data_IF_065221654208
#
_entry.id   IF_065221654208
#
_cell.length_a   1.000
_cell.length_b   1.000
_cell.length_c   1.000
_cell.angle_alpha   90.00
_cell.angle_beta   90.00
_cell.angle_gamma   90.00
#
_symmetry.space_group_name_H-M   'P 1'
#
loop_
_entity.id
_entity.type
_entity.pdbx_description
1 polymer ?
#
# COMPACT_ATOMS: atom_id res chain seq x y z
N UNK A 1 26.86 23.13 0.56
CA UNK A 1 25.89 23.58 1.56
C UNK A 1 25.11 22.57 1.39
N UNK A 2 25.32 21.26 2.18
CA UNK A 2 23.87 20.48 2.50
C UNK A 2 22.96 20.62 3.27
N UNK A 3 21.94 21.17 3.20
CA UNK A 3 20.78 21.72 3.59
C UNK A 3 19.94 20.52 4.10
N UNK A 4 20.46 20.05 5.60
CA UNK A 4 19.85 19.34 6.07
C UNK A 4 18.23 19.60 6.88
N UNK A 5 17.56 19.08 5.63
CA UNK A 5 15.89 19.87 5.93
C UNK A 5 15.70 18.41 6.89
N UNK A 6 15.64 19.15 8.13
CA UNK A 6 14.98 18.82 9.66
C UNK A 6 13.72 18.77 9.56
N UNK A 7 13.32 17.47 9.06
CA UNK A 7 12.05 17.16 8.71
C UNK A 7 11.51 16.61 9.89
N UNK A 8 10.25 17.16 10.83
CA UNK A 8 10.15 16.36 11.80
C UNK A 8 8.60 15.57 11.37
N UNK A 9 8.88 14.50 12.07
CA UNK A 9 7.87 13.25 12.03
C UNK A 9 6.33 13.15 12.61
N UNK A 10 5.32 13.94 11.83
CA UNK A 10 4.13 13.74 12.22
C UNK A 10 4.18 12.35 13.50
N UNK A 11 4.30 12.47 14.65
CA UNK A 11 4.14 11.94 15.97
C UNK A 11 2.39 11.85 15.94
N UNK A 12 1.57 10.95 16.70
CA UNK A 12 0.49 11.24 17.11
C UNK A 12 0.51 11.59 18.09
N UNK A 13 0.08 13.17 19.09
CA UNK A 13 0.38 13.01 20.16
C UNK A 13 -0.46 12.55 21.19
N UNK A 14 -0.08 12.00 22.18
CA UNK A 14 -0.45 11.83 23.35
C UNK A 14 -1.50 13.14 23.97
N UNK A 15 -2.44 13.51 24.24
CA UNK A 15 -3.10 14.25 25.05
C UNK A 15 -2.24 14.19 26.49
N UNK A 16 -2.59 13.04 27.22
CA UNK A 16 -1.86 13.00 28.29
C UNK A 16 -1.01 11.79 28.53
N UNK A 17 -0.31 11.59 28.63
CA UNK A 17 0.27 9.79 28.71
C UNK A 17 0.14 9.30 30.13
N UNK A 18 0.17 10.51 31.22
CA UNK A 18 0.07 10.09 32.59
C UNK A 18 -0.26 8.92 32.63
N UNK A 19 0.11 7.93 34.02
CA UNK A 19 0.05 6.57 34.08
C UNK A 19 -1.03 6.39 35.56
N UNK A 20 -1.64 6.03 35.72
CA UNK A 20 -2.55 5.45 37.01
C UNK A 20 -1.65 6.04 38.04
N UNK A 21 -0.99 5.66 38.57
CA UNK A 21 0.48 5.80 39.51
C UNK A 21 0.49 7.38 39.59
N UNK A 22 0.77 7.91 38.55
CA UNK A 22 1.42 9.73 38.55
C UNK A 22 0.12 10.46 39.00
N UNK A 23 -0.87 10.02 37.78
CA UNK A 23 -2.08 10.45 38.56
C UNK A 23 -2.96 10.56 39.98
N UNK A 24 -2.96 9.08 40.66
CA UNK A 24 -2.98 9.20 42.06
C UNK A 24 -1.96 9.81 42.87
N UNK A 25 -0.81 9.85 42.82
CA UNK A 25 0.68 10.54 43.39
C UNK A 25 0.18 12.02 43.19
N UNK A 26 -0.44 11.99 42.25
CA UNK A 26 -0.73 14.10 42.55
C UNK A 26 -2.03 14.40 42.85
N UNK A 27 -2.14 13.53 42.83
CA UNK A 27 -4.23 14.00 43.88
C UNK A 27 -3.90 13.75 45.31
N UNK A 28 -3.31 12.87 45.55
CA UNK A 28 -2.74 12.72 46.72
C UNK A 28 -2.02 14.08 47.21
N UNK A 29 -0.94 14.64 46.03
CA UNK A 29 -0.15 15.34 47.05
C UNK A 29 -0.95 17.04 47.10
N UNK A 30 -1.82 17.11 46.02
CA UNK A 30 -3.16 18.18 45.89
C UNK A 30 -4.09 18.18 47.55
N UNK A 31 -4.36 17.20 47.40
CA UNK A 31 -5.22 16.76 49.17
C UNK A 31 -4.32 17.36 50.22
N UNK A 32 -3.65 16.85 50.12
CA UNK A 32 -2.68 16.97 51.35
C UNK A 32 -2.25 18.30 51.71
N UNK A 33 -2.06 18.71 50.60
CA UNK A 33 -1.11 20.44 50.48
C UNK A 33 -2.40 21.44 50.49
N UNK A 34 -4.16 21.34 49.98
CA UNK A 34 -5.11 21.67 50.22
C UNK A 34 -5.48 21.45 51.73
N UNK A 35 -5.50 20.54 52.10
CA UNK A 35 -5.61 19.80 53.32
C UNK A 35 -5.34 20.47 54.60
N UNK A 36 -3.94 21.60 54.31
CA UNK A 36 -2.72 21.97 55.38
C UNK A 36 -2.09 20.91 56.14
N UNK A 37 -1.83 19.63 54.92
CA UNK A 37 -1.51 18.95 55.90
C UNK A 37 -2.46 17.96 56.74
N UNK A 38 -3.44 18.20 57.24
CA UNK A 38 -4.23 17.01 57.72
C UNK A 38 -5.01 15.83 57.32
N UNK A 39 -5.04 16.10 56.12
CA UNK A 39 -5.14 14.45 55.19
C UNK A 39 -4.04 13.93 54.33
N UNK A 40 -3.43 13.44 55.31
CA UNK A 40 -1.83 12.69 54.89
C UNK A 40 -1.54 10.89 54.74
N UNK A 41 -2.49 10.22 55.48
CA UNK A 41 -2.42 8.92 55.16
C UNK A 41 -2.57 8.03 54.43
N UNK A 42 -1.24 7.96 53.74
CA UNK A 42 -0.84 7.52 52.24
C UNK A 42 -1.54 5.69 52.42
N UNK A 43 -1.75 4.93 53.82
CA UNK A 43 -2.05 3.72 53.96
C UNK A 43 -3.28 2.85 52.70
N UNK A 44 -2.65 1.49 52.70
CA UNK A 44 -3.71 1.21 51.43
C UNK A 44 -5.02 0.75 51.56
N UNK A 45 -4.96 0.73 53.34
CA UNK A 45 -6.43 0.31 54.40
C UNK A 45 -7.43 1.80 54.61
N UNK A 46 -6.57 2.92 53.97
CA UNK A 46 -7.44 3.99 54.49
C UNK A 46 -8.72 4.63 53.22
N UNK A 47 -9.71 5.21 53.47
CA UNK A 47 -11.15 5.29 52.76
C UNK A 47 -10.27 6.25 51.71
N UNK A 48 -9.47 7.52 52.32
CA UNK A 48 -9.17 8.10 51.12
C UNK A 48 -8.48 7.65 49.69
N UNK A 49 -7.37 7.02 50.11
CA UNK A 49 -6.20 6.34 49.48
C UNK A 49 -7.26 5.48 48.56
N UNK A 50 -8.29 4.65 48.91
CA UNK A 50 -9.23 4.02 47.68
C UNK A 50 -10.30 4.68 47.27
N UNK A 51 -10.38 5.44 47.78
CA UNK A 51 -11.57 7.07 46.54
C UNK A 51 -10.55 7.57 45.85
N UNK A 52 -9.42 7.95 46.08
CA UNK A 52 -8.49 8.35 45.05
C UNK A 52 -8.20 7.86 43.69
N UNK A 53 -8.01 6.37 44.34
CA UNK A 53 -7.02 4.95 43.37
C UNK A 53 -8.22 4.95 42.47
N UNK A 54 -9.76 4.53 43.19
CA UNK A 54 -10.71 4.22 42.39
C UNK A 54 -11.44 5.99 41.19
N UNK A 55 -10.83 6.86 41.37
CA UNK A 55 -10.44 8.27 40.21
C UNK A 55 -9.85 8.19 39.63
N UNK A 56 -8.55 7.51 39.75
CA UNK A 56 -6.97 7.95 39.29
C UNK A 56 -7.16 6.38 38.58
N UNK A 57 -8.26 5.02 38.70
CA UNK A 57 -8.43 4.22 37.56
C UNK A 57 -9.39 5.10 36.61
N UNK A 58 -10.07 5.35 37.22
CA UNK A 58 -11.42 6.28 35.74
C UNK A 58 -11.06 7.35 34.76
N UNK A 59 -9.96 7.85 36.01
CA UNK A 59 -9.54 9.24 35.02
C UNK A 59 -8.59 8.19 34.01
N UNK A 60 -7.57 7.13 34.37
CA UNK A 60 -6.76 6.40 33.38
C UNK A 60 -7.47 6.09 32.21
N UNK A 61 -8.57 5.66 32.26
CA UNK A 61 -8.93 5.02 31.33
C UNK A 61 -9.85 6.04 30.45
N UNK A 62 -10.38 6.94 31.07
CA UNK A 62 -10.73 8.22 30.27
C UNK A 62 -9.34 9.13 29.14
N UNK A 63 -8.45 9.27 29.84
CA UNK A 63 -7.26 9.38 29.05
C UNK A 63 -7.12 8.29 27.95
N UNK A 64 -6.91 7.27 28.22
CA UNK A 64 -6.48 6.32 27.48
C UNK A 64 -7.38 6.51 26.26
N UNK A 65 -8.62 6.50 26.49
CA UNK A 65 -9.55 6.51 25.13
C UNK A 65 -9.52 8.22 24.16
N UNK A 66 -9.43 9.23 25.65
CA UNK A 66 -8.95 10.50 24.86
C UNK A 66 -7.84 10.63 23.77
N UNK A 67 -6.64 9.61 23.72
CA UNK A 67 -5.58 9.53 23.44
C UNK A 67 -5.13 8.78 22.18
N UNK A 68 -6.84 8.58 21.89
CA UNK A 68 -7.12 7.48 20.66
C UNK A 68 -8.02 8.15 20.10
N UNK A 69 -8.43 9.59 20.36
CA UNK A 69 -8.99 10.32 19.70
C UNK A 69 -8.81 11.03 18.46
N UNK A 70 -6.92 11.94 18.42
CA UNK A 70 -6.49 12.60 17.53
C UNK A 70 -6.82 11.40 16.03
N UNK A 71 -6.41 10.28 16.40
CA UNK A 71 -6.53 8.81 15.13
C UNK A 71 -7.70 9.07 14.57
N UNK A 72 -8.38 8.55 15.79
CA UNK A 72 -9.96 7.95 15.48
C UNK A 72 -10.84 9.70 14.06
N UNK A 73 -9.77 11.14 14.55
CA UNK A 73 -10.83 11.93 13.86
C UNK A 73 -10.36 11.73 12.76
N UNK A 74 -8.95 11.43 12.47
CA UNK A 74 -8.37 11.64 11.23
C UNK A 74 -8.72 10.61 10.11
N UNK A 75 -9.19 9.41 10.62
CA UNK A 75 -9.80 8.38 10.24
C UNK A 75 -10.98 8.67 9.62
N UNK A 76 -12.11 9.28 10.69
CA UNK A 76 -13.32 9.36 10.32
C UNK A 76 -13.41 11.23 9.25
N UNK A 77 -12.57 11.93 9.16
CA UNK A 77 -12.35 12.69 8.18
C UNK A 77 -12.34 12.00 7.27
N UNK A 78 -10.86 11.19 6.77
CA UNK A 78 -10.99 10.37 5.30
C UNK A 78 -11.87 9.55 5.10
N UNK A 79 -12.46 8.69 6.23
CA UNK A 79 -13.95 8.24 5.69
C UNK A 79 -14.84 9.10 5.25
N UNK A 80 -15.17 10.20 5.64
CA UNK A 80 -16.39 11.33 5.16
C UNK A 80 -15.76 11.71 3.87
N UNK A 81 -14.53 11.65 3.52
CA UNK A 81 -13.88 12.85 2.50
C UNK A 81 -14.01 11.49 1.28
N UNK A 82 -14.59 10.52 1.65
CA UNK A 82 -14.93 9.30 0.93
C UNK A 82 -13.27 8.70 0.55
N UNK A 83 -12.45 8.78 1.22
CA UNK A 83 -11.17 7.59 0.88
C UNK A 83 -11.65 6.06 1.55
N UNK A 84 -11.23 5.43 1.11
CA UNK A 84 -11.21 3.90 1.70
C UNK A 84 -10.09 3.29 1.82
N UNK A 85 -10.57 2.36 3.00
CA UNK A 85 -8.56 1.82 2.98
C UNK A 85 -9.06 0.61 2.21
N UNK A 86 -7.46 0.37 1.67
CA UNK A 86 -7.45 -1.33 0.97
C UNK A 86 -7.50 -2.35 1.47
N UNK A 87 -8.82 -3.01 1.60
CA UNK A 87 -8.46 -4.32 2.71
C UNK A 87 -7.58 -5.26 2.41
N UNK A 88 -6.93 -5.62 1.16
CA UNK A 88 -5.83 -6.27 0.46
C UNK A 88 -6.59 -6.98 -0.43
N UNK A 89 -6.64 -8.35 -1.17
CA UNK A 89 -6.56 -8.57 -2.09
C UNK A 89 -6.39 -10.42 -2.26
N UNK A 90 -7.64 -11.35 -2.58
CA UNK A 90 -6.96 -12.69 -2.58
C UNK A 90 -6.51 -13.17 -3.92
N UNK A 91 -5.15 -14.43 -3.58
CA UNK A 91 -4.33 -14.64 -4.82
C UNK A 91 -5.53 -15.38 -5.58
N UNK A 92 -5.38 -14.83 -6.59
CA UNK A 92 -5.97 -15.50 -7.94
C UNK A 92 -5.52 -16.30 -8.90
N UNK A 93 -6.02 -18.16 -9.26
CA UNK A 93 -4.73 -18.91 -9.94
C UNK A 93 -5.90 -19.72 -11.00
N UNK A 94 -5.44 -19.95 -12.26
CA UNK A 94 -5.99 -21.11 -13.19
C UNK A 94 -5.50 -22.18 -12.77
N UNK A 95 -6.63 -23.53 -11.88
CA UNK A 95 -6.18 -24.37 -11.80
C UNK A 95 -6.41 -25.32 -12.77
N UNK A 96 -5.53 -26.48 -13.18
CA UNK A 96 -5.91 -27.60 -14.44
C UNK A 96 -6.17 -28.88 -13.90
N UNK A 97 -7.24 -29.21 -13.73
CA UNK A 97 -7.49 -30.42 -13.07
C UNK A 97 -7.22 -31.90 -14.56
N UNK A 98 -6.78 -32.70 -14.17
CA UNK A 98 -6.74 -34.11 -14.72
C UNK A 98 -7.28 -35.20 -14.18
N UNK A 99 -8.14 -35.90 -15.03
CA UNK A 99 -8.74 -36.76 -14.93
C UNK A 99 -7.80 -38.76 -14.66
N UNK A 100 -7.99 -39.26 -14.23
CA UNK A 100 -7.44 -40.47 -14.26
C UNK A 100 -7.56 -41.25 -15.89
N UNK A 101 -8.62 -40.95 -16.10
CA UNK A 101 -8.91 -41.78 -17.92
C UNK A 101 -10.12 -41.30 -18.46
N UNK A 102 -9.94 -40.75 -19.59
CA UNK A 102 -11.37 -40.19 -20.37
C UNK A 102 -12.32 -40.48 -19.80
N UNK A 103 -13.36 -39.89 -20.07
CA UNK A 103 -14.86 -40.22 -19.86
C UNK A 103 -16.01 -40.30 -20.90
N UNK A 104 -17.09 -41.07 -21.34
CA UNK A 104 -18.07 -40.92 -22.09
C UNK A 104 -18.71 -40.08 -21.72
N UNK A 105 -19.06 -39.41 -19.95
CA UNK A 105 -20.27 -38.36 -20.08
C UNK A 105 -19.18 -37.51 -19.25
N UNK A 106 -19.89 -36.33 -19.66
CA UNK A 106 -19.24 -35.17 -19.18
C UNK A 106 -18.73 -35.18 -17.31
N UNK A 107 -17.44 -34.82 -16.87
CA UNK A 107 -17.46 -34.64 -16.00
C UNK A 107 -17.65 -33.23 -14.82
N UNK A 108 -18.14 -33.65 -13.75
CA UNK A 108 -18.44 -31.89 -12.87
C UNK A 108 -17.60 -31.98 -11.91
N UNK A 109 -16.63 -30.57 -11.78
CA UNK A 109 -16.34 -30.60 -10.54
C UNK A 109 -17.23 -28.98 -9.72
N UNK A 110 -17.59 -29.13 -8.41
CA UNK A 110 -18.10 -28.40 -8.46
C UNK A 110 -17.57 -27.16 -7.96
N UNK A 111 -18.25 -25.88 -7.75
CA UNK A 111 -17.45 -24.62 -7.19
C UNK A 111 -17.49 -24.71 -5.78
N UNK A 112 -16.03 -24.17 -5.19
CA UNK A 112 -15.74 -24.24 -3.96
C UNK A 112 -14.94 -25.44 -3.78
N UNK A 113 -14.28 -26.03 -4.71
CA UNK A 113 -13.53 -27.34 -4.64
C UNK A 113 -11.79 -27.16 -3.83
N UNK A 114 -11.91 -27.52 -2.54
CA UNK A 114 -10.70 -27.47 -2.02
C UNK A 114 -9.32 -28.01 -2.68
N UNK A 115 -8.18 -26.82 -2.99
CA UNK A 115 -6.85 -27.72 -3.46
C UNK A 115 -5.72 -27.08 -2.58
N UNK A 116 -4.73 -27.54 -2.51
CA UNK A 116 -4.04 -27.22 -1.41
C UNK A 116 -2.67 -27.21 -1.63
N UNK A 117 -1.27 -26.52 -1.57
CA UNK A 117 0.10 -26.56 -1.43
C UNK A 117 0.27 -27.66 -0.75
N UNK A 118 1.51 -28.32 -1.65
CA UNK A 118 2.64 -29.44 -1.13
C UNK A 118 3.34 -29.32 -0.08
N UNK A 119 3.63 -27.44 0.35
CA UNK A 119 4.51 -27.13 1.39
C UNK A 119 4.14 -25.99 2.34
N UNK A 120 3.19 -25.38 2.44
CA UNK A 120 2.87 -24.44 2.93
C UNK A 120 1.46 -24.43 3.33
N UNK A 121 0.79 -25.49 3.55
CA UNK A 121 -0.79 -25.93 3.50
C UNK A 121 -1.74 -24.57 3.35
N UNK A 122 -1.72 -23.33 2.23
CA UNK A 122 -2.33 -22.87 1.97
C UNK A 122 -3.11 -23.25 1.35
N UNK A 123 -4.87 -22.43 1.09
CA UNK A 123 -5.65 -23.76 0.28
C UNK A 123 -6.26 -22.31 -0.86
N UNK A 124 -7.00 -23.14 -1.47
CA UNK A 124 -7.36 -22.60 -2.61
C UNK A 124 -9.17 -22.88 -2.90
N UNK A 125 -10.13 -22.30 -2.91
CA UNK A 125 -11.26 -22.75 -3.86
C UNK A 125 -11.61 -22.26 -5.39
N UNK A 126 -12.33 -23.29 -5.95
CA UNK A 126 -12.57 -22.75 -7.26
C UNK A 126 -13.53 -21.68 -7.31
N UNK A 127 -13.83 -21.42 -8.28
CA UNK A 127 -14.49 -20.18 -8.20
C UNK A 127 -15.94 -19.92 -8.83
N UNK A 128 -16.33 -21.32 -10.02
CA UNK A 128 -17.20 -21.98 -10.72
C UNK A 128 -17.33 -23.80 -10.91
N UNK A 129 -18.11 -23.95 -11.43
CA UNK A 129 -18.42 -25.72 -11.39
C UNK A 129 -17.27 -25.35 -13.11
N UNK A 130 -16.46 -26.69 -12.83
CA UNK A 130 -15.57 -26.98 -14.36
C UNK A 130 -16.18 -28.30 -14.82
N UNK A 131 -16.59 -28.14 -15.92
CA UNK A 131 -17.01 -29.49 -16.63
C UNK A 131 -16.09 -29.38 -17.82
N UNK A 132 -15.73 -30.76 -17.60
CA UNK A 132 -14.74 -31.66 -18.60
C UNK A 132 -15.82 -32.17 -19.46
N UNK A 133 -15.50 -31.75 -20.86
CA UNK A 133 -16.37 -32.69 -21.61
C UNK A 133 -16.22 -34.46 -22.07
N UNK A 134 -16.99 -35.00 -22.11
CA UNK A 134 -16.77 -36.30 -22.67
C UNK A 134 -15.59 -36.56 -23.60
N UNK A 135 -15.09 -37.49 -23.47
CA UNK A 135 -13.37 -37.88 -24.43
C UNK A 135 -12.49 -37.04 -23.66
N UNK A 136 -12.64 -35.88 -23.19
CA UNK A 136 -11.33 -34.56 -22.72
C UNK A 136 -11.12 -35.15 -21.16
N UNK A 137 -9.15 -35.45 -21.34
CA UNK A 137 -8.75 -35.64 -20.29
C UNK A 137 -8.66 -34.43 -18.92
N UNK A 138 -8.80 -33.34 -19.32
CA UNK A 138 -8.30 -31.94 -18.46
C UNK A 138 -9.54 -30.85 -19.28
N UNK A 139 -9.38 -29.91 -17.58
CA UNK A 139 -10.05 -28.93 -17.96
C UNK A 139 -9.53 -27.63 -16.96
N UNK A 140 -9.49 -26.35 -17.29
CA UNK A 140 -8.97 -25.47 -16.42
C UNK A 140 -9.67 -24.51 -15.79
N UNK A 141 -9.76 -24.25 -14.62
CA UNK A 141 -11.05 -23.18 -13.64
C UNK A 141 -9.95 -22.57 -12.77
N UNK A 142 -10.77 -21.54 -12.79
CA UNK A 142 -10.14 -20.23 -11.49
C UNK A 142 -10.26 -20.54 -10.56
N UNK A 143 -9.56 -20.44 -9.78
CA UNK A 143 -9.75 -20.73 -7.86
C UNK A 143 -9.37 -19.50 -7.52
N UNK A 144 -9.50 -18.79 -6.77
CA UNK A 144 -9.19 -17.62 -5.18
C UNK A 144 -8.36 -18.67 -3.81
N UNK A 145 -7.85 -17.98 -3.10
CA UNK A 145 -7.27 -18.27 -2.19
C UNK A 145 -8.61 -17.98 -0.77
N UNK A 146 -8.28 -18.85 0.28
CA UNK A 146 -9.01 -18.81 1.41
C UNK A 146 -9.31 -17.48 2.15
N UNK A 147 -8.32 -16.93 1.94
CA UNK A 147 -7.88 -15.48 3.14
C UNK A 147 -6.99 -14.72 1.79
N UNK A 148 -7.09 -12.82 2.59
CA UNK A 148 -6.42 -12.25 1.70
C UNK A 148 -5.43 -12.53 2.17
N UNK A 149 -4.24 -11.78 1.25
CA UNK A 149 -2.65 -11.58 2.20
C UNK A 149 -1.59 -12.35 0.80
N UNK A 150 -0.63 -11.56 0.94
CA UNK A 150 0.44 -12.06 -0.07
C UNK A 150 0.60 -13.57 -0.14
N UNK A 151 1.41 -13.63 1.11
CA UNK A 151 1.55 -15.02 1.38
C UNK A 151 0.97 -16.52 0.57
N UNK A 152 -0.36 -15.79 -0.03
CA UNK A 152 -1.13 -16.66 -1.34
C UNK A 152 -0.34 -17.05 -2.28
N UNK A 153 0.71 -16.31 -2.86
CA UNK A 153 1.54 -15.74 -3.95
C UNK A 153 1.93 -17.05 -3.91
N UNK A 154 1.76 -17.89 -4.42
CA UNK A 154 2.35 -19.24 -4.81
C UNK A 154 2.96 -19.72 -5.80
N UNK A 155 4.02 -20.39 -6.16
CA UNK A 155 4.74 -20.65 -7.65
C UNK A 155 3.95 -21.48 -8.16
N UNK A 156 4.61 -21.61 -9.45
CA UNK A 156 3.95 -22.28 -10.74
C UNK A 156 4.18 -23.85 -10.15
N UNK A 157 2.91 -24.78 -10.37
CA UNK A 157 3.13 -26.20 -9.78
C UNK A 157 3.07 -27.15 -8.10
N UNK A 158 2.40 -25.73 -7.70
CA UNK A 158 2.85 -25.90 -6.04
C UNK A 158 1.42 -26.03 -5.41
N UNK A 159 0.10 -26.04 -6.50
CA UNK A 159 -0.94 -26.32 -5.47
C UNK A 159 -1.09 -27.97 -6.96
N UNK A 160 -0.93 -28.89 -5.96
CA UNK A 160 -0.89 -30.37 -6.25
C UNK A 160 -1.81 -31.23 -5.42
N UNK A 161 -1.87 -30.46 -4.37
CA UNK A 161 -2.62 -31.84 -3.01
C UNK A 161 -3.84 -31.43 -3.41
N UNK A 162 -4.98 -32.36 -3.12
CA UNK A 162 -6.55 -32.70 -3.01
C UNK A 162 -6.83 -32.65 -1.71
N UNK A 163 -7.45 -32.04 -0.73
CA UNK A 163 -7.90 -32.68 0.21
C UNK A 163 -9.18 -32.99 0.47
N UNK A 164 -10.09 -33.01 -0.45
CA UNK A 164 -11.44 -33.95 -0.51
C UNK A 164 -11.07 -34.54 -1.99
N UNK A 165 -10.99 -36.06 -1.92
CA UNK A 165 -10.40 -36.54 -3.00
C UNK A 165 -12.00 -37.06 -3.45
N UNK A 166 -12.20 -36.64 -5.15
CA UNK A 166 -13.24 -37.04 -5.89
C UNK A 166 -12.96 -37.99 -6.98
N UNK A 167 -14.02 -39.08 -7.51
CA UNK A 167 -14.12 -40.06 -8.08
C UNK A 167 -13.38 -39.88 -8.86
N UNK A 168 -12.35 -40.61 -10.46
CA UNK A 168 -11.65 -40.42 -11.25
C UNK A 168 -11.01 -39.13 -11.69
N UNK A 169 -10.54 -38.30 -10.18
CA UNK A 169 -9.90 -37.06 -10.32
C UNK A 169 -8.77 -37.48 -10.14
N UNK A 170 -7.92 -37.68 -10.86
CA UNK A 170 -6.32 -37.88 -10.80
C UNK A 170 -5.14 -36.88 -10.26
N UNK A 171 -5.25 -35.95 -10.79
CA UNK A 171 -4.26 -34.77 -9.90
C UNK A 171 -4.52 -33.39 -10.52
N UNK A 172 -4.35 -32.13 -9.75
CA UNK A 172 -4.72 -31.00 -9.76
C UNK A 172 -3.54 -30.27 -9.95
N UNK A 173 -3.11 -28.96 -10.73
CA UNK A 173 -1.79 -28.28 -10.69
C UNK A 173 -2.37 -27.01 -11.03
N UNK A 174 -1.94 -26.08 -10.41
CA UNK A 174 -1.77 -24.26 -10.92
C UNK A 174 -0.06 -24.10 -12.34
N UNK A 175 -0.86 -24.07 -13.53
CA UNK A 175 0.53 -23.98 -14.33
C UNK A 175 0.88 -23.04 -14.25
N UNK A 176 0.77 -21.65 -14.13
CA UNK A 176 1.06 -20.18 -13.55
C UNK A 176 0.99 -20.25 -12.18
N UNK A 177 1.97 -19.37 -11.71
CA UNK A 177 1.95 -18.87 -9.95
C UNK A 177 0.47 -18.27 -9.80
N UNK A 178 0.16 -18.33 -8.68
CA UNK A 178 -0.98 -17.76 -8.01
C UNK A 178 -0.32 -16.09 -7.75
N UNK A 179 -1.04 -15.13 -8.13
CA UNK A 179 -0.72 -13.58 -7.75
C UNK A 179 -2.20 -12.85 -7.70
N UNK A 180 -1.83 -11.81 -7.02
CA UNK A 180 -2.76 -10.69 -7.00
C UNK A 180 -3.42 -10.88 -5.33
N UNK A 181 -2.85 -11.86 -4.64
CA UNK A 181 -2.81 -11.94 -3.00
C UNK A 181 -1.74 -10.47 -2.90
N UNK A 182 -2.45 -9.66 -1.74
CA UNK A 182 -1.95 -8.21 -1.11
C UNK A 182 -2.74 -7.99 0.57
N UNK A 183 -1.71 -7.99 1.40
CA UNK A 183 -2.27 -7.86 2.35
C UNK A 183 -3.22 -6.19 2.79
N UNK A 184 -4.06 -6.38 3.95
CA UNK A 184 -4.81 -4.96 3.96
C UNK A 184 -3.71 -3.86 4.36
N UNK A 185 -4.27 -2.91 3.67
CA UNK A 185 -3.10 -1.68 3.97
C UNK A 185 -3.40 -1.21 5.39
N UNK A 186 -1.72 -0.97 5.91
CA UNK A 186 -1.70 -0.58 7.44
C UNK A 186 -2.55 0.99 7.31
N UNK A 187 -3.23 1.49 8.79
CA UNK A 187 -3.87 2.42 9.02
C UNK A 187 -3.23 3.81 8.57
N UNK A 188 -1.43 3.72 8.80
CA UNK A 188 -0.72 4.84 9.01
C UNK A 188 -0.76 5.14 7.32
N UNK A 189 -0.44 4.25 6.23
CA UNK A 189 -0.49 4.38 4.69
C UNK A 189 -1.71 4.78 4.18
N UNK A 190 -2.91 4.30 4.64
CA UNK A 190 -4.38 4.55 4.21
C UNK A 190 -4.30 5.84 4.23
N UNK A 191 -3.50 6.76 5.43
CA UNK A 191 -3.88 8.07 6.12
C UNK A 191 -2.95 9.13 5.17
N UNK A 192 -1.88 8.43 4.64
CA UNK A 192 -0.74 9.22 3.96
C UNK A 192 -1.20 9.40 2.78
N UNK A 193 -1.83 8.16 1.86
CA UNK A 193 -2.48 8.06 0.82
C UNK A 193 -3.58 8.77 0.52
N UNK A 194 -4.63 8.90 1.79
CA UNK A 194 -5.88 9.29 1.59
C UNK A 194 -5.40 10.85 1.59
N UNK A 195 -5.01 12.08 2.06
CA UNK A 195 -4.15 12.73 2.38
C UNK A 195 -4.36 13.74 0.80
N UNK A 196 -3.12 12.63 0.38
CA UNK A 196 -2.61 12.54 -1.34
C UNK A 196 -3.88 12.40 -2.18
N UNK A 197 -4.94 11.82 -1.95
CA UNK A 197 -5.77 11.21 -2.84
C UNK A 197 -7.10 12.86 -2.79
N UNK A 198 -7.12 13.38 -1.56
CA UNK A 198 -8.32 14.09 -1.47
C UNK A 198 -7.79 15.75 -2.12
N UNK A 199 -5.88 15.96 -2.17
CA UNK A 199 -5.72 16.78 -2.94
C UNK A 199 -5.46 16.67 -4.18
N UNK A 200 -5.34 15.56 -4.92
CA UNK A 200 -5.25 15.07 -6.16
C UNK A 200 -6.62 14.75 -6.94
N UNK A 201 -7.73 15.32 -6.54
CA UNK A 201 -9.31 15.09 -6.75
C UNK A 201 -9.57 15.65 -8.01
N UNK A 202 -9.21 16.90 -7.74
CA UNK A 202 -8.80 18.14 -9.61
C UNK A 202 -7.25 18.39 -9.44
N UNK A 203 -7.01 18.04 -10.42
CA UNK A 203 -5.69 18.46 -11.21
C UNK A 203 -5.30 19.91 -11.24
N UNK A 204 -4.58 20.69 -10.26
CA UNK A 204 -4.68 22.29 -10.69
C UNK A 204 -3.23 22.54 -11.11
N UNK A 205 -2.41 22.17 -9.75
CA UNK A 205 -0.51 22.38 -9.97
C UNK A 205 -0.29 21.76 -10.93
N UNK A 206 1.30 22.12 -11.22
CA UNK A 206 2.24 21.66 -11.99
C UNK A 206 2.63 20.04 -11.12
N UNK A 207 2.41 20.38 -10.07
CA UNK A 207 2.92 19.12 -9.06
C UNK A 207 2.00 18.36 -8.83
N UNK A 208 0.36 18.52 -8.98
CA UNK A 208 -0.57 17.51 -8.94
C UNK A 208 -0.51 16.91 -10.22
N UNK A 209 -0.20 16.99 -11.45
CA UNK A 209 -0.09 16.72 -12.63
C UNK A 209 1.00 15.84 -12.58
N UNK A 210 2.32 15.82 -12.36
CA UNK A 210 3.43 15.33 -12.15
C UNK A 210 3.21 14.03 -11.14
N UNK A 211 2.46 14.30 -9.71
CA UNK A 211 2.71 13.10 -8.84
C UNK A 211 1.82 12.05 -9.52
N UNK A 212 0.57 12.64 -10.08
CA UNK A 212 -0.79 11.59 -10.74
C UNK A 212 -0.52 10.88 -12.20
N UNK A 213 0.75 11.73 -13.10
CA UNK A 213 0.95 10.71 -14.08
C UNK A 213 2.15 9.92 -13.66
N UNK A 214 2.59 10.26 -12.84
CA UNK A 214 4.00 9.05 -11.85
C UNK A 214 3.35 7.66 -11.23
N UNK A 215 2.04 8.16 -10.46
CA UNK A 215 0.99 6.99 -9.95
C UNK A 215 0.65 5.90 -11.14
N UNK A 216 0.00 6.40 -12.32
CA UNK A 216 -0.57 6.06 -13.51
C UNK A 216 0.56 4.93 -14.00
N UNK A 217 1.83 5.52 -14.37
CA UNK A 217 2.91 4.86 -14.80
C UNK A 217 3.58 3.81 -13.95
N UNK A 218 3.42 4.13 -12.65
CA UNK A 218 3.86 3.23 -11.77
C UNK A 218 5.32 3.56 -11.21
N UNK A 219 5.57 3.34 -10.17
CA UNK A 219 6.90 3.56 -9.22
C UNK A 219 7.89 3.46 -10.04
N UNK A 220 9.06 4.51 -9.86
CA UNK A 220 10.21 4.97 -10.55
C UNK A 220 9.97 5.76 -12.09
N UNK A 221 8.75 5.60 -12.53
CA UNK A 221 8.46 6.88 -13.83
C UNK A 221 8.62 8.24 -13.31
N UNK A 222 8.85 8.94 -14.35
CA UNK A 222 9.27 10.51 -13.84
C UNK A 222 7.85 11.34 -14.86
N UNK A 223 7.20 12.36 -14.63
CA UNK A 223 6.83 12.92 -15.00
C UNK A 223 6.56 14.51 -14.97
N UNK A 224 6.70 15.65 -16.61
CA UNK A 224 6.57 16.61 -15.83
C UNK A 224 5.73 17.31 -16.63
N UNK A 225 4.95 18.13 -16.41
CA UNK A 225 4.20 19.05 -16.80
C UNK A 225 4.16 20.41 -17.20
N UNK A 226 3.99 21.12 -17.95
CA UNK A 226 4.28 22.61 -18.80
C UNK A 226 3.20 22.90 -19.13
N UNK A 227 2.50 24.07 -18.14
CA UNK A 227 0.88 24.90 -18.54
C UNK A 227 1.58 25.59 -19.72
N UNK A 228 0.37 25.63 -20.55
CA UNK A 228 0.13 26.51 -21.92
C UNK A 228 1.48 26.02 -23.02
N UNK A 229 1.71 24.97 -22.94
CA UNK A 229 2.40 24.14 -24.09
C UNK A 229 1.09 23.71 -24.78
N UNK A 230 1.24 23.51 -25.88
CA UNK A 230 0.65 23.24 -27.26
C UNK A 230 0.65 21.69 -27.26
N UNK A 231 0.04 21.15 -28.04
CA UNK A 231 0.15 19.40 -28.35
C UNK A 231 1.97 19.74 -29.41
N UNK A 232 2.28 20.39 -30.17
CA UNK A 232 3.15 20.86 -31.03
C UNK A 232 4.68 20.73 -30.40
N UNK A 233 4.51 20.96 -28.88
CA UNK A 233 5.90 21.07 -27.99
C UNK A 233 6.20 22.22 -28.46
N UNK A 234 5.73 22.94 -29.04
CA UNK A 234 6.45 24.69 -29.31
C UNK A 234 5.71 25.52 -29.02
N UNK A 235 4.28 25.81 -29.47
CA UNK A 235 3.26 26.92 -29.48
C UNK A 235 2.50 26.78 -28.11
N UNK A 236 2.90 28.39 -27.34
CA UNK A 236 1.78 29.07 -26.47
C UNK A 236 0.44 28.90 -26.73
N UNK A 237 -0.27 28.06 -25.43
CA UNK A 237 -1.69 27.88 -25.99
C UNK A 237 -2.51 27.63 -24.66
N UNK A 238 -3.20 28.78 -24.68
CA UNK A 238 -4.14 28.98 -23.30
C UNK A 238 -5.11 28.14 -23.03
N UNK A 239 -5.06 27.43 -21.34
CA UNK A 239 -5.80 26.20 -21.13
C UNK A 239 -5.13 24.80 -21.56
N UNK A 240 -3.90 25.18 -22.53
CA UNK A 240 -3.29 23.83 -22.80
C UNK A 240 -2.01 23.22 -21.58
N UNK A 241 -2.04 22.09 -21.56
CA UNK A 241 -0.99 21.36 -20.43
C UNK A 241 -0.40 20.60 -21.01
N UNK A 242 1.08 20.57 -21.16
CA UNK A 242 1.31 19.43 -21.88
C UNK A 242 2.17 17.93 -20.97
N UNK A 243 2.50 17.06 -20.74
CA UNK A 243 2.78 16.19 -19.68
C UNK A 243 3.67 15.54 -20.49
N UNK A 244 5.09 15.45 -20.03
CA UNK A 244 6.27 14.70 -20.69
C UNK A 244 6.36 13.75 -19.92
N UNK A 245 6.79 12.02 -20.17
CA UNK A 245 6.40 11.09 -19.48
C UNK A 245 7.62 10.40 -20.15
N UNK A 246 8.51 9.83 -18.70
CA UNK A 246 9.29 8.81 -18.42
C UNK A 246 9.36 7.49 -17.73
N UNK A 247 9.29 6.32 -18.05
CA UNK A 247 9.31 5.17 -18.06
C UNK A 247 10.08 4.98 -16.97
N UNK A 248 9.53 4.01 -15.75
CA UNK A 248 10.41 3.63 -14.84
C UNK A 248 11.97 3.33 -15.15
N UNK A 249 12.18 2.76 -16.55
CA UNK A 249 13.39 2.55 -16.72
C UNK A 249 14.17 3.25 -17.41
N UNK A 250 14.32 4.74 -17.25
CA UNK A 250 14.10 5.87 -17.70
C UNK A 250 14.55 6.09 -19.22
N UNK A 251 13.96 4.81 -20.13
CA UNK A 251 13.24 5.30 -21.05
C UNK A 251 12.04 6.10 -21.48
N UNK A 252 12.07 6.81 -22.87
CA UNK A 252 10.89 7.47 -22.68
C UNK A 252 9.43 6.29 -22.80
N UNK A 253 8.27 7.12 -22.48
CA UNK A 253 7.35 6.48 -21.86
C UNK A 253 6.65 6.05 -23.71
N UNK A 254 6.22 5.03 -23.49
CA UNK A 254 5.49 3.91 -24.52
C UNK A 254 4.03 4.52 -25.00
N UNK A 255 3.55 4.27 -26.18
CA UNK A 255 2.07 4.48 -26.64
C UNK A 255 0.83 4.47 -25.66
N UNK A 256 1.01 3.09 -25.42
CA UNK A 256 0.29 2.28 -24.07
C UNK A 256 0.02 3.33 -22.88
N UNK A 257 1.65 3.33 -22.70
CA UNK A 257 1.63 4.29 -21.44
C UNK A 257 1.20 5.21 -21.35
N UNK A 258 1.30 6.18 -22.50
CA UNK A 258 0.54 7.41 -22.58
C UNK A 258 -0.51 7.45 -22.99
N UNK A 259 -1.12 6.37 -23.15
CA UNK A 259 -2.61 6.51 -23.74
C UNK A 259 -3.49 6.71 -22.19
N UNK A 260 -3.10 5.71 -21.47
CA UNK A 260 -3.39 5.49 -20.07
C UNK A 260 -3.47 6.62 -18.88
N UNK A 261 -2.07 6.77 -19.65
CA UNK A 261 -2.01 8.63 -18.40
C UNK A 261 -3.24 9.87 -18.91
N UNK A 262 -3.26 9.61 -20.30
CA UNK A 262 -4.20 10.52 -21.10
C UNK A 262 -5.88 10.39 -20.54
N UNK A 263 -6.22 8.72 -20.52
CA UNK A 263 -7.53 8.37 -19.87
C UNK A 263 -7.75 8.47 -18.56
N UNK A 264 -6.69 8.55 -17.86
CA UNK A 264 -6.59 8.24 -16.28
C UNK A 264 -6.99 9.74 -15.80
N UNK A 265 -6.21 10.78 -16.66
CA UNK A 265 -6.66 12.38 -16.28
C UNK A 265 -7.54 12.95 -16.58
N UNK A 266 -8.31 12.57 -18.00
CA UNK A 266 -9.38 12.89 -18.86
C UNK A 266 -10.65 13.55 -17.95
N UNK A 267 -10.63 12.88 -17.37
CA UNK A 267 -11.95 13.21 -16.55
C UNK A 267 -11.94 14.28 -15.03
N UNK A 268 -9.98 13.98 -14.98
CA UNK A 268 -9.98 15.02 -13.72
C UNK A 268 -9.07 16.40 -13.86
N UNK A 269 -9.31 16.82 -15.35
CA UNK A 269 -9.39 18.22 -15.77
C UNK A 269 -10.25 19.35 -15.86
N UNK A 270 -9.98 20.11 -15.41
CA UNK A 270 -10.74 21.54 -15.49
C UNK A 270 -11.33 21.73 -16.87
N UNK A 271 -12.54 21.97 -16.86
CA UNK A 271 -13.33 22.48 -17.85
C UNK A 271 -12.56 23.62 -18.94
N UNK A 272 -12.18 23.15 -20.27
CA UNK A 272 -11.61 24.38 -20.79
C UNK A 272 -10.16 24.11 -21.46
N UNK A 273 -9.59 22.88 -20.32
CA UNK A 273 -8.43 22.55 -20.33
C UNK A 273 -8.02 21.74 -21.79
N UNK A 274 -7.63 21.52 -22.21
CA UNK A 274 -6.76 20.85 -23.08
C UNK A 274 -5.65 19.90 -22.76
N UNK A 275 -5.55 18.45 -22.80
CA UNK A 275 -4.40 17.71 -22.53
C UNK A 275 -3.91 17.20 -23.21
N UNK A 276 -2.61 17.82 -23.16
CA UNK A 276 -1.57 16.60 -24.12
C UNK A 276 -0.01 15.87 -23.20
N UNK A 277 -0.26 14.56 -24.11
CA UNK A 277 0.86 13.65 -23.66
C UNK A 277 1.45 13.40 -24.46
N UNK A 278 3.18 13.21 -23.91
CA UNK A 278 3.87 12.70 -24.69
C UNK A 278 4.88 12.40 -24.35
N UNK A 279 5.93 11.55 -25.06
CA UNK A 279 7.12 10.72 -24.07
C UNK A 279 8.56 12.15 -24.16
N UNK A 280 8.47 11.73 -23.17
CA UNK A 280 10.05 12.92 -22.12
C UNK A 280 11.23 12.31 -23.65
N UNK A 281 11.54 13.39 -23.96
CA UNK A 281 12.81 12.93 -25.26
C UNK A 281 14.25 13.37 -24.31
N UNK A 282 15.04 12.33 -24.30
CA UNK A 282 16.24 11.84 -23.83
C UNK A 282 16.97 12.86 -23.93
N UNK A 283 18.45 12.83 -23.75
CA UNK A 283 19.67 13.45 -24.20
C UNK A 283 20.50 12.91 -23.44
N UNK A 284 21.66 11.77 -24.28
CA UNK A 284 22.87 11.38 -23.12
C UNK A 284 24.00 12.76 -22.93
N UNK A 285 24.24 12.93 -21.74
CA UNK A 285 25.04 13.60 -21.38
C UNK A 285 26.45 12.95 -20.73
N UNK A 286 27.62 12.89 -21.73
CA UNK A 286 28.96 12.42 -21.50
C UNK A 286 29.06 13.32 -20.35
N UNK A 287 29.63 12.74 -19.14
CA UNK A 287 30.47 14.04 -18.18
C UNK A 287 31.77 13.22 -17.55
N UNK A 288 32.62 14.14 -17.80
CA UNK A 288 33.91 13.90 -16.90
C UNK A 288 34.34 14.56 -15.64
N UNK A 289 34.08 13.67 -14.56
CA UNK A 289 34.45 14.55 -13.39
C UNK A 289 35.71 14.19 -12.99
N UNK A 290 36.35 15.13 -12.73
CA UNK A 290 37.79 15.19 -12.14
C UNK A 290 37.86 15.60 -10.49
N UNK A 291 38.33 14.57 -9.90
CA UNK A 291 38.32 14.02 -8.45
C UNK A 291 39.74 14.50 -7.84
N UNK A 292 40.08 15.02 -6.54
CA UNK A 292 41.30 15.23 -6.41
C UNK A 292 41.56 14.50 -5.05
N UNK A 293 42.38 13.41 -4.77
CA UNK A 293 42.40 12.46 -3.54
C UNK A 293 43.11 12.81 -2.53
N UNK A 294 42.27 13.23 -1.24
CA UNK A 294 43.32 13.66 0.06
C UNK A 294 43.75 12.36 1.13
N UNK A 295 43.17 11.41 0.43
CA UNK A 295 43.59 9.89 1.55
C UNK A 295 44.42 9.31 0.74
N UNK A 296 44.99 7.99 1.55
CA UNK A 296 45.63 7.10 0.82
C UNK A 296 44.87 6.36 0.03
N UNK A 297 43.40 6.71 -0.48
CA UNK A 297 43.13 5.19 -1.18
C UNK A 297 43.51 6.14 -2.87
N UNK A 298 43.14 4.42 -3.59
CA UNK A 298 44.19 4.37 -4.67
C UNK A 298 43.06 5.01 -5.11
N UNK A 299 42.87 5.45 -7.02
CA UNK A 299 41.65 5.66 -7.64
C UNK A 299 41.43 4.94 -8.47
N UNK A 300 41.51 3.66 -8.42
CA UNK A 300 40.77 2.38 -8.79
C UNK A 300 39.59 2.08 -7.28
N UNK A 301 40.07 2.13 -6.41
CA UNK A 301 38.68 2.25 -5.37
C UNK A 301 37.88 3.88 -5.41
N UNK A 302 38.52 4.74 -5.91
CA UNK A 302 37.74 5.92 -6.13
C UNK A 302 36.64 5.44 -7.29
N UNK A 303 37.37 5.25 -7.82
CA UNK A 303 36.28 4.87 -9.46
C UNK A 303 35.32 3.84 -9.29
N UNK A 304 35.54 3.12 -8.88
CA UNK A 304 34.13 1.44 -8.53
C UNK A 304 33.31 2.11 -7.98
N UNK A 305 33.77 2.77 -6.91
CA UNK A 305 32.48 3.08 -5.49
C UNK A 305 31.66 4.27 -6.54
N UNK A 306 32.48 4.87 -7.30
CA UNK A 306 31.45 6.29 -7.82
C UNK A 306 30.55 5.37 -9.16
N UNK A 307 30.57 4.80 -9.53
CA UNK A 307 30.45 3.38 -10.68
C UNK A 307 28.86 2.68 -9.78
N UNK A 308 29.05 2.62 -8.59
CA UNK A 308 27.89 1.59 -7.81
C UNK A 308 26.90 2.58 -7.46
N UNK A 309 27.33 3.95 -7.25
CA UNK A 309 25.78 5.03 -7.17
C UNK A 309 25.85 5.53 -8.23
N UNK A 310 26.14 4.74 -9.39
CA UNK A 310 25.27 5.91 -10.79
C UNK A 310 24.18 4.28 -11.38
N UNK A 311 23.62 3.33 -10.79
CA UNK A 311 22.65 2.85 -11.25
C UNK A 311 21.55 3.23 -10.51
#
# INVERSE_FOLDING_TARGET
MTVETESLELFIPAIDDRSEEEIFTRAFDLVSFLSGGTLNDRSSGEPLGVLLRAQSFAAAEFLFRCNKLPLALIVQFLSLAGVERNLGAKATVSLTFTLTAPRSTPYTIPAGFEVVTSGSSKKFFTKSILVIPAGNLSGVVDAEAETLGGDFNVPAYSLNRITQPLAFLGSVINVEAAQGGAEAEPIEDAINRGMREIRVRNLVSEFDFNEEAERLMGTGSKAKAIGLLGGDRVTTTPGAIHIFCLAPGGEPANIAVLNSVRNGLSDRILLGTTLHVSPMDVEEVTVSVYAKITNDVTADEVADNYQMSST
#
